data_IF_167974346185
#
_entry.id   IF_167974346185
#
_cell.length_a   1.000
_cell.length_b   1.000
_cell.length_c   1.000
_cell.angle_alpha   90.00
_cell.angle_beta   90.00
_cell.angle_gamma   90.00
#
_symmetry.space_group_name_H-M   'P 1'
#
loop_
_entity.id
_entity.type
_entity.pdbx_description
1 polymer ?
#
# COMPACT_ATOMS: atom_id res chain seq x y z
N UNK A 1 -3.78 0.10 -10.93
CA UNK A 1 -2.67 0.23 -9.90
C UNK A 1 -1.59 -0.32 -10.44
N UNK A 2 -0.97 0.74 -11.07
CA UNK A 2 0.42 0.10 -12.21
C UNK A 2 1.63 0.57 -11.47
N UNK A 3 2.73 0.01 -11.81
CA UNK A 3 4.12 0.52 -10.95
C UNK A 3 4.50 1.67 -11.37
N UNK A 4 5.49 2.43 -10.72
CA UNK A 4 5.29 3.73 -10.68
C UNK A 4 4.12 4.89 -10.49
N UNK A 5 3.10 4.06 -10.11
CA UNK A 5 1.95 5.25 -9.89
C UNK A 5 2.65 5.80 -8.38
N UNK A 6 1.88 6.85 -8.41
CA UNK A 6 2.37 8.05 -7.10
C UNK A 6 0.39 7.68 -6.19
N UNK A 7 1.08 7.15 -4.45
CA UNK A 7 -0.33 7.23 -4.02
C UNK A 7 -0.03 7.25 -2.97
N UNK A 8 -1.57 7.99 -2.36
CA UNK A 8 -1.40 8.06 -0.53
C UNK A 8 -2.90 7.52 0.05
N UNK A 9 -2.67 7.39 1.25
CA UNK A 9 -3.78 6.66 1.87
C UNK A 9 -5.31 7.22 1.59
N UNK A 10 -6.17 6.27 1.76
CA UNK A 10 -7.43 7.06 1.42
C UNK A 10 -8.62 6.31 2.07
N UNK A 11 -9.20 7.63 2.46
CA UNK A 11 -10.55 7.64 3.57
C UNK A 11 -10.11 6.50 5.18
N UNK A 12 -8.62 7.41 5.52
CA UNK A 12 -8.48 6.94 6.99
C UNK A 12 -8.25 7.76 7.80
N UNK A 13 -8.32 7.66 8.87
CA UNK A 13 -8.41 8.87 10.01
C UNK A 13 -6.95 9.24 10.10
N UNK A 14 -6.37 8.03 10.75
CA UNK A 14 -5.08 8.43 11.13
C UNK A 14 -4.15 7.93 11.05
N UNK A 15 -3.88 7.62 9.45
CA UNK A 15 -2.85 6.33 8.42
C UNK A 15 -3.70 4.87 8.44
N UNK A 16 -2.62 4.59 7.57
CA UNK A 16 -2.99 3.60 6.91
C UNK A 16 -1.87 2.05 7.63
N UNK A 17 -2.56 1.49 8.23
CA UNK A 17 -1.32 -0.26 8.54
C UNK A 17 -0.95 -0.20 7.50
N UNK A 18 0.36 -0.76 7.62
CA UNK A 18 1.30 -1.31 6.61
C UNK A 18 1.80 -2.61 7.10
N UNK A 19 2.32 -3.57 6.14
CA UNK A 19 2.48 -4.55 6.44
C UNK A 19 4.05 -5.48 5.72
N UNK A 20 4.87 -6.56 6.35
CA UNK A 20 6.01 -6.27 5.42
C UNK A 20 5.94 -7.66 4.68
N UNK A 21 4.64 -8.10 4.23
CA UNK A 21 4.18 -9.00 3.04
C UNK A 21 3.07 -8.99 3.13
N UNK A 22 2.34 -9.31 1.91
CA UNK A 22 0.66 -9.70 1.73
C UNK A 22 0.47 -11.26 2.36
N UNK A 23 -0.58 -11.79 2.74
CA UNK A 23 -0.69 -12.83 3.27
C UNK A 23 -1.53 -13.48 2.25
N UNK A 24 -1.97 -14.76 2.51
CA UNK A 24 -2.92 -15.80 1.82
C UNK A 24 -3.50 -16.21 2.11
N UNK A 25 -4.59 -16.74 1.34
CA UNK A 25 -6.11 -17.82 2.10
C UNK A 25 -5.02 -18.64 2.92
N UNK A 26 -3.24 -19.69 2.44
CA UNK A 26 -3.46 -19.96 3.75
C UNK A 26 -2.45 -20.11 4.59
N UNK A 27 -2.17 -19.26 4.81
CA UNK A 27 -1.25 -18.10 5.90
C UNK A 27 -1.94 -17.04 6.27
N UNK A 28 -2.81 -15.90 6.01
CA UNK A 28 -3.35 -15.25 6.89
C UNK A 28 -2.38 -14.25 6.39
N UNK A 29 -2.83 -13.15 7.00
CA UNK A 29 -2.16 -11.46 6.94
C UNK A 29 -1.18 -11.80 8.65
N UNK A 30 0.24 -11.14 7.47
CA UNK A 30 1.26 -10.80 8.78
C UNK A 30 0.31 -9.60 9.34
N UNK A 31 1.34 -9.08 11.08
CA UNK A 31 1.16 -8.19 11.84
C UNK A 31 1.40 -7.09 11.35
N UNK A 32 0.66 -5.83 11.10
CA UNK A 32 1.13 -5.07 11.17
C UNK A 32 2.60 -4.32 11.55
N UNK A 33 3.41 -3.48 10.92
CA UNK A 33 4.65 -3.19 11.51
C UNK A 33 4.89 -1.76 11.76
N UNK A 34 3.59 -1.08 11.31
CA UNK A 34 3.66 0.24 10.98
C UNK A 34 2.73 1.11 10.95
N UNK A 35 2.59 2.41 10.57
CA UNK A 35 1.72 2.92 9.87
C UNK A 35 2.29 3.88 8.78
N UNK A 36 1.23 4.10 7.50
CA UNK A 36 1.57 5.13 6.77
C UNK A 36 1.15 6.30 6.61
N UNK A 37 1.78 7.62 6.97
CA UNK A 37 0.35 8.54 7.75
C UNK A 37 0.29 8.84 6.42
N UNK A 38 -1.20 10.06 6.90
CA UNK A 38 -2.27 10.89 5.88
C UNK A 38 -0.94 12.19 5.47
N UNK A 39 -1.25 11.82 4.03
CA UNK A 39 -0.17 12.87 3.31
C UNK A 39 1.12 12.83 3.23
N UNK A 40 1.48 11.72 3.27
CA UNK A 40 3.05 11.30 2.87
C UNK A 40 2.54 10.34 1.50
N UNK A 41 3.21 10.30 0.27
CA UNK A 41 3.29 10.04 -0.57
C UNK A 41 4.11 8.50 -1.15
N UNK A 42 3.31 7.75 -1.31
CA UNK A 42 4.10 6.41 -1.79
C UNK A 42 4.38 6.13 -3.52
N UNK A 43 4.97 5.71 -3.85
CA UNK A 43 5.42 4.22 -5.39
C UNK A 43 4.92 3.19 -5.33
N UNK A 44 3.91 3.03 -6.04
CA UNK A 44 3.61 1.30 -6.12
C UNK A 44 5.06 0.96 -6.99
N UNK A 45 5.09 -0.27 -6.30
CA UNK A 45 6.62 -1.27 -6.55
C UNK A 45 6.05 -2.05 -7.33
N UNK A 46 4.99 -2.75 -6.66
CA UNK A 46 4.69 -3.89 -7.23
C UNK A 46 2.51 -3.98 -6.93
N UNK A 47 2.24 -4.84 -8.09
CA UNK A 47 0.51 -5.22 -7.42
C UNK A 47 0.21 -6.74 -7.59
N UNK A 48 -0.73 -6.88 -7.11
CA UNK A 48 -1.38 -8.28 -6.77
C UNK A 48 -2.88 -8.11 -7.86
N UNK A 49 -3.25 -6.84 -8.35
CA UNK A 49 -4.33 -6.69 -8.72
C UNK A 49 -4.45 -7.81 -10.14
N UNK A 50 -3.36 -7.97 -11.14
CA UNK A 50 -3.38 -8.65 -12.14
C UNK A 50 -3.77 -10.08 -11.54
N UNK A 51 -3.69 -10.52 -10.81
CA UNK A 51 -3.67 -11.94 -10.36
C UNK A 51 -4.61 -12.16 -9.08
N UNK A 52 -5.68 -11.10 -9.34
CA UNK A 52 -6.97 -11.19 -8.61
C UNK A 52 -6.31 -10.90 -6.68
N UNK A 53 -5.32 -10.53 -6.59
CA UNK A 53 -4.97 -10.13 -5.27
C UNK A 53 -5.51 -8.65 -4.95
N UNK A 54 -5.63 -7.98 -3.90
CA UNK A 54 -6.01 -6.96 -3.53
C UNK A 54 -4.80 -6.12 -2.77
N UNK A 55 -3.21 -6.58 -2.38
CA UNK A 55 -2.35 -6.20 -2.08
C UNK A 55 -1.46 -5.67 -3.40
N UNK A 56 -0.48 -4.38 -2.47
CA UNK A 56 0.16 -3.59 -3.35
C UNK A 56 1.34 -3.36 -2.43
N UNK A 57 2.61 -3.39 -2.99
CA UNK A 57 4.00 -2.73 -2.28
C UNK A 57 4.15 -2.05 -2.80
N UNK A 58 4.72 -1.00 -1.75
CA UNK A 58 4.35 0.95 -1.91
C UNK A 58 6.02 1.20 -1.41
N UNK A 59 6.94 1.78 -2.07
CA UNK A 59 8.22 2.98 -1.38
C UNK A 59 7.89 3.73 -0.86
N UNK A 60 7.63 4.08 0.34
CA UNK A 60 7.35 5.76 1.04
C UNK A 60 8.34 6.32 1.07
N UNK A 61 7.85 7.37 1.26
CA UNK A 61 9.17 8.85 1.62
C UNK A 61 10.37 8.24 1.87
N UNK A 62 9.92 7.72 3.45
CA UNK A 62 10.97 7.47 4.42
C UNK A 62 12.05 5.91 3.81
N UNK A 63 11.81 5.45 3.05
CA UNK A 63 12.54 4.37 2.77
C UNK A 63 12.25 3.13 2.97
N UNK A 64 10.79 3.36 3.52
CA UNK A 64 10.28 1.66 3.91
C UNK A 64 9.64 1.11 2.68
N UNK A 65 9.65 0.08 2.75
CA UNK A 65 8.47 -1.06 1.97
C UNK A 65 7.87 -1.75 2.19
N UNK A 66 6.75 -1.65 1.96
CA UNK A 66 5.55 -1.38 3.00
C UNK A 66 4.97 -2.73 1.72
N UNK A 67 3.63 -3.27 2.38
CA UNK A 67 3.05 -3.81 2.06
C UNK A 67 1.14 -2.70 2.30
N UNK A 68 0.31 -2.80 1.17
CA UNK A 68 -1.18 -2.56 1.84
C UNK A 68 -1.96 -3.06 0.96
N UNK A 69 -3.61 -2.61 1.34
CA UNK A 69 -4.43 -3.12 0.28
C UNK A 69 -4.99 -2.24 -0.50
N UNK A 70 -4.90 -2.79 -2.11
CA UNK A 70 -4.94 -1.70 -2.78
C UNK A 70 -6.27 -0.47 -2.78
N UNK A 71 -7.16 -0.74 -2.21
CA UNK A 71 -8.46 -0.78 -2.12
C UNK A 71 -8.27 0.57 -0.85
N UNK A 72 -7.62 0.72 -0.30
CA UNK A 72 -7.22 1.76 1.34
C UNK A 72 -6.06 2.87 0.65
N UNK A 73 -5.71 2.93 -0.66
CA UNK A 73 -5.15 3.78 -1.23
C UNK A 73 -5.68 4.26 -2.52
N UNK A 74 -5.24 5.73 -3.01
CA UNK A 74 -5.67 6.34 -4.19
C UNK A 74 -4.43 6.56 -5.06
N UNK A 75 -4.92 6.99 -6.26
CA UNK A 75 -3.55 7.11 -7.15
C UNK A 75 -3.81 9.15 -6.99
N UNK A 76 -2.52 9.60 -6.60
CA UNK A 76 -2.38 11.11 -7.42
C UNK A 76 -2.51 11.48 -8.24
N UNK A 77 -3.75 12.55 -8.64
CA UNK A 77 -3.60 13.03 -10.13
C UNK A 77 -2.89 14.46 -10.33
N UNK A 78 -1.98 14.80 -10.55
CA UNK A 78 -1.49 15.68 -11.20
C UNK A 78 -2.34 16.49 -12.17
N UNK A 79 -2.69 17.61 -11.97
CA UNK A 79 -3.14 18.29 -13.48
C UNK A 79 -2.15 19.71 -13.87
#
# INVERSE_FOLDING_TARGET
MGVGDLVVPDDVLQGLDVYPHWGSKERGMPKSFGIWKLGEVGVVLESLESQGGNGCEVLLGDGRKVWVNLYMVRKVVNK
#
